data_IF_044289230602
#
_entry.id   IF_044289230602
#
_cell.length_a   1.000
_cell.length_b   1.000
_cell.length_c   1.000
_cell.angle_alpha   90.00
_cell.angle_beta   90.00
_cell.angle_gamma   90.00
#
_symmetry.space_group_name_H-M   'P 1'
#
loop_
_entity.id
_entity.type
_entity.pdbx_description
1 polymer ?
#
# COMPACT_ATOMS: atom_id res chain seq x y z
N UNK A 1 -4.96 15.26 2.96
CA UNK A 1 -3.80 14.12 4.01
C UNK A 1 -4.07 12.86 2.41
N UNK A 2 -2.77 12.44 2.71
CA UNK A 2 -2.64 11.78 1.25
C UNK A 2 -2.47 9.79 2.47
N UNK A 3 -3.39 9.69 2.18
CA UNK A 3 -3.74 8.04 3.40
C UNK A 3 -2.78 6.89 2.16
N UNK A 4 -1.79 6.58 3.10
CA UNK A 4 -1.21 5.41 1.71
C UNK A 4 -2.20 3.88 2.11
N UNK A 5 -2.73 3.44 0.99
CA UNK A 5 -3.00 2.30 0.70
C UNK A 5 -2.46 1.48 0.45
N UNK A 6 -3.26 0.38 1.31
CA UNK A 6 -2.03 -0.82 0.98
C UNK A 6 -2.33 -1.81 -0.78
N UNK A 7 -1.65 -1.77 -1.48
CA UNK A 7 -2.34 -2.29 -3.22
C UNK A 7 -1.34 -3.88 -2.83
N UNK A 8 -2.42 -4.54 -3.35
CA UNK A 8 -2.14 -5.80 -3.71
C UNK A 8 -1.00 -6.43 -5.06
N UNK A 9 0.19 -6.88 -4.26
CA UNK A 9 0.99 -7.52 -5.26
C UNK A 9 0.41 -8.50 -6.27
N UNK A 10 0.60 -8.86 -7.80
CA UNK A 10 0.05 -9.40 -8.66
C UNK A 10 1.05 -10.21 -9.36
N UNK A 11 2.17 -9.46 -9.59
CA UNK A 11 3.31 -9.74 -10.44
C UNK A 11 4.37 -8.63 -9.95
N UNK A 12 5.73 -9.46 -9.78
CA UNK A 12 7.33 -9.03 -9.35
C UNK A 12 8.42 -9.38 -10.55
N UNK A 13 8.87 -8.46 -10.91
CA UNK A 13 9.99 -8.60 -12.04
C UNK A 13 11.35 -8.31 -11.13
N UNK A 14 12.44 -8.80 -11.46
CA UNK A 14 13.57 -8.72 -11.05
C UNK A 14 13.82 -9.48 -9.42
N UNK A 15 15.00 -9.09 -9.11
CA UNK A 15 15.08 -10.09 -7.72
C UNK A 15 15.79 -8.88 -6.56
N UNK A 16 15.60 -9.27 -5.02
CA UNK A 16 16.14 -8.68 -4.71
C UNK A 16 17.62 -8.40 -4.09
N UNK A 17 18.59 -9.74 -5.04
CA UNK A 17 19.68 -9.21 -5.43
C UNK A 17 20.18 -8.69 -6.76
N UNK A 18 19.37 -7.99 -7.28
CA UNK A 18 19.11 -7.52 -8.93
C UNK A 18 19.39 -6.15 -8.87
N UNK A 19 20.42 -5.14 -8.43
CA UNK A 19 19.76 -4.13 -8.38
C UNK A 19 20.04 -3.29 -10.46
N UNK A 20 20.45 -4.13 -11.04
CA UNK A 20 20.73 -3.70 -12.55
C UNK A 20 19.32 -3.60 -13.50
N UNK A 21 18.75 -5.28 -13.33
CA UNK A 21 17.48 -5.15 -13.71
C UNK A 21 16.09 -4.60 -13.70
N UNK A 22 15.91 -4.02 -12.71
CA UNK A 22 15.17 -3.39 -11.94
C UNK A 22 13.93 -3.85 -11.91
N UNK A 23 14.04 -3.59 -10.18
CA UNK A 23 13.25 -3.70 -9.17
C UNK A 23 11.93 -3.10 -9.32
N UNK A 24 11.22 -4.42 -9.98
CA UNK A 24 9.12 -3.41 -10.08
C UNK A 24 8.47 -4.72 -9.64
N UNK A 25 7.42 -4.40 -8.88
CA UNK A 25 6.12 -4.79 -8.44
C UNK A 25 4.92 -4.57 -9.69
N UNK A 26 4.07 -5.13 -10.09
CA UNK A 26 2.64 -4.89 -10.54
C UNK A 26 1.73 -5.36 -9.27
N UNK A 27 0.61 -4.11 -9.31
CA UNK A 27 -0.10 -3.47 -7.85
C UNK A 27 -1.34 -3.65 -8.25
N UNK A 28 -2.30 -4.19 -7.72
CA UNK A 28 -3.69 -3.93 -8.09
C UNK A 28 -4.76 -3.46 -6.74
N UNK A 29 -5.46 -2.04 -7.09
CA UNK A 29 -6.75 -1.52 -6.70
C UNK A 29 -7.51 -1.57 -7.41
N UNK A 30 -8.46 -2.47 -7.00
CA UNK A 30 -9.73 -2.09 -7.23
C UNK A 30 -10.13 -2.75 -8.92
N UNK A 31 -9.20 -3.64 -9.29
CA UNK A 31 -9.44 -3.39 -10.97
C UNK A 31 -8.31 -3.00 -11.64
N UNK A 32 -7.56 -1.77 -10.98
CA UNK A 32 -7.00 -0.81 -11.55
C UNK A 32 -4.97 -1.23 -11.21
N UNK A 33 -4.81 -1.61 -12.49
CA UNK A 33 -2.78 -2.21 -12.29
C UNK A 33 -2.00 -1.13 -12.11
N UNK A 34 -0.61 -0.87 -11.51
CA UNK A 34 0.21 -0.16 -11.48
C UNK A 34 1.56 -0.54 -11.47
N UNK A 35 2.43 -0.31 -11.99
CA UNK A 35 3.67 -0.77 -11.85
C UNK A 35 4.48 0.27 -10.75
N UNK A 36 4.98 -0.34 -9.68
CA UNK A 36 6.04 0.78 -8.26
C UNK A 36 7.19 -0.09 -8.08
N UNK A 37 7.98 0.91 -7.99
CA UNK A 37 9.65 0.43 -7.61
C UNK A 37 9.92 -0.01 -6.16
N UNK A 38 10.84 -1.16 -5.92
CA UNK A 38 10.91 -2.41 -5.13
C UNK A 38 12.30 -1.74 -4.75
N UNK A 39 12.69 -0.42 -5.07
CA UNK A 39 14.53 -0.13 -5.06
C UNK A 39 14.85 0.06 -3.21
N UNK A 40 13.33 0.49 -2.70
CA UNK A 40 13.47 1.52 -1.50
C UNK A 40 12.72 0.56 0.38
N UNK A 41 12.27 -0.58 -0.67
CA UNK A 41 11.37 -1.30 0.08
C UNK A 41 11.95 -2.22 1.50
N UNK A 42 11.71 -2.14 2.59
CA UNK A 42 11.72 -2.53 3.66
C UNK A 42 11.82 -4.06 3.36
N UNK A 43 11.27 -4.56 2.93
CA UNK A 43 11.32 -6.33 3.10
C UNK A 43 10.61 -6.50 1.57
N UNK A 44 11.00 -7.49 0.81
CA UNK A 44 11.16 -7.75 -0.35
C UNK A 44 9.52 -8.56 -0.26
N UNK A 45 8.71 -8.22 -1.43
CA UNK A 45 7.46 -8.79 -1.57
C UNK A 45 6.98 -9.92 -2.07
N UNK A 46 6.29 -11.15 -1.64
CA UNK A 46 5.70 -11.99 -2.67
C UNK A 46 4.41 -11.53 -2.93
N UNK A 47 4.33 -12.19 -3.85
CA UNK A 47 3.12 -12.17 -4.51
C UNK A 47 1.94 -12.56 -3.89
N UNK A 48 0.48 -11.77 -3.41
CA UNK A 48 -0.29 -12.12 -2.64
C UNK A 48 -0.02 -10.73 -1.13
N UNK A 49 1.30 -10.19 -1.15
CA UNK A 49 1.37 -9.61 -0.41
C UNK A 49 1.05 -8.46 -0.68
N UNK A 50 0.91 -7.00 -0.11
CA UNK A 50 0.28 -5.79 0.19
C UNK A 50 1.68 -4.79 0.63
N UNK A 51 2.05 -3.82 -0.45
CA UNK A 51 2.94 -2.47 -0.70
C UNK A 51 2.01 -1.31 -0.14
N UNK A 52 2.61 -0.65 0.66
CA UNK A 52 2.39 0.50 1.15
C UNK A 52 3.35 1.52 -0.12
N UNK A 53 2.52 2.41 -0.99
CA UNK A 53 3.60 2.94 -1.73
C UNK A 53 3.07 4.58 -1.94
N UNK A 54 4.60 5.11 -2.04
CA UNK A 54 4.32 6.67 -2.14
C UNK A 54 5.34 7.67 -3.17
N UNK A 55 4.38 7.59 -4.24
CA UNK A 55 5.30 8.82 -5.10
C UNK A 55 6.06 7.41 -6.01
N UNK A 56 5.71 6.31 -6.60
CA UNK A 56 5.80 5.55 -7.67
C UNK A 56 6.41 4.74 -6.61
N UNK A 57 7.09 4.57 -5.67
CA UNK A 57 7.88 3.47 -4.81
C UNK A 57 7.30 3.18 -3.89
N UNK A 58 7.30 1.46 -4.06
CA UNK A 58 7.35 0.67 -2.53
C UNK A 58 7.82 1.18 -1.37
N UNK A 59 7.35 1.36 -0.10
CA UNK A 59 8.15 2.25 1.15
C UNK A 59 8.31 0.76 2.11
N UNK A 60 7.13 0.42 2.37
CA UNK A 60 6.48 -1.01 3.27
C UNK A 60 5.61 -2.31 2.60
N UNK A 61 6.26 -3.39 2.97
CA UNK A 61 6.01 -4.28 2.89
C UNK A 61 4.87 -4.88 3.65
N UNK A 62 3.62 -5.69 3.50
CA UNK A 62 2.80 -5.98 4.62
C UNK A 62 1.91 -7.19 4.08
N UNK A 63 2.28 -8.11 4.92
CA UNK A 63 1.79 -9.48 4.51
C UNK A 63 -0.25 -9.59 4.60
N UNK A 64 -0.80 -10.28 3.78
CA UNK A 64 -2.78 -10.06 3.78
C UNK A 64 -2.54 -9.76 5.09
N UNK A 65 -2.19 -10.68 5.98
CA UNK A 65 -3.31 -10.24 7.40
C UNK A 65 -3.06 -9.08 8.13
N UNK A 66 -1.72 -8.58 7.96
CA UNK A 66 -0.84 -7.25 8.14
C UNK A 66 -2.06 -6.42 7.63
N UNK A 67 -2.15 -6.72 6.19
CA UNK A 67 -2.73 -5.46 5.36
C UNK A 67 -4.68 -5.49 5.91
N UNK A 68 -4.87 -6.47 6.17
CA UNK A 68 -6.22 -6.53 6.23
C UNK A 68 -6.62 -5.69 7.37
N UNK A 69 -5.55 -5.88 8.65
CA UNK A 69 -5.96 -5.25 9.96
C UNK A 69 -5.49 -3.41 9.99
N UNK A 70 -4.53 -3.10 8.78
CA UNK A 70 -4.41 -1.84 8.46
C UNK A 70 -5.48 -1.30 7.73
N UNK A 71 -5.92 -1.70 6.78
CA UNK A 71 -7.49 -1.32 5.97
C UNK A 71 -8.58 -0.92 6.58
N UNK A 72 -8.58 -2.11 7.90
CA UNK A 72 -10.07 -2.31 8.87
C UNK A 72 -10.15 -1.14 9.62
N UNK A 73 -8.69 -0.48 9.97
CA UNK A 73 -8.10 0.57 10.93
C UNK A 73 -8.37 2.09 10.30
N UNK A 74 -8.07 1.66 8.93
CA UNK A 74 -8.21 2.97 8.15
C UNK A 74 -9.36 3.57 7.96
N UNK A 75 -10.68 2.39 8.07
CA UNK A 75 -12.29 2.64 7.33
C UNK A 75 -12.43 3.01 8.86
N UNK A 76 -12.38 2.30 9.91
CA UNK A 76 -12.81 2.71 11.31
C UNK A 76 -12.25 4.33 11.59
N UNK A 77 -10.89 4.93 11.47
CA UNK A 77 -10.66 6.39 11.41
C UNK A 77 -11.55 7.39 10.22
N UNK A 78 -11.49 6.51 9.39
CA UNK A 78 -12.35 7.65 8.24
C UNK A 78 -13.81 8.00 9.16
N UNK A 79 -14.37 6.94 9.51
CA UNK A 79 -15.54 7.03 10.29
C UNK A 79 -16.09 8.16 11.17
N UNK A 80 -14.64 7.27 12.24
CA UNK A 80 -14.93 8.99 13.39
C UNK A 80 -14.48 9.99 12.52
N UNK A 81 -13.67 10.20 11.75
CA UNK A 81 -13.38 11.61 11.14
C UNK A 81 -14.31 12.28 10.94
N UNK A 82 -15.50 11.63 10.24
CA UNK A 82 -16.62 12.11 9.55
C UNK A 82 -17.15 12.10 11.04
N UNK A 83 -17.44 11.58 11.53
CA UNK A 83 -18.29 11.95 12.97
C UNK A 83 -17.63 13.43 13.97
N UNK A 84 -16.65 13.26 13.89
CA UNK A 84 -15.95 14.54 14.46
C UNK A 84 -16.21 15.85 13.64
N UNK A 85 -15.85 15.44 12.34
CA UNK A 85 -16.26 16.81 11.65
C UNK A 85 -17.76 17.12 11.21
N UNK A 86 -18.68 16.11 11.44
CA UNK A 86 -20.10 17.07 11.68
C UNK A 86 -20.57 17.50 12.90
N UNK A 87 -19.72 16.84 14.05
CA UNK A 87 -19.86 17.72 15.80
C UNK A 87 -18.72 19.05 15.53
N UNK A 88 -17.82 18.84 15.10
CA UNK A 88 -17.09 20.54 14.69
C UNK A 88 -17.75 21.44 13.79
N UNK A 89 -18.77 21.15 13.31
CA UNK A 89 -19.16 21.98 12.29
C UNK A 89 -20.19 22.63 13.10
N UNK A 90 -20.62 22.37 14.21
CA UNK A 90 -21.67 22.94 15.14
C UNK A 90 -21.18 24.25 16.26
N UNK A 91 -19.75 24.16 15.68
CA UNK A 91 -18.79 25.12 17.05
C UNK A 91 -18.90 26.67 16.03
#
# INVERSE_FOLDING_TARGET
MCLAVPMKVIEIHGSPDDFLSGQIAVVDVDGIRKETRLDIVDRWPDIGDYLIIHAGFAIHTLDPKEAETNIRLMREMAEKVETIESSSNRL
#
